data_IF_023450178965
#
_entry.id   IF_023450178965
#
_cell.length_a   1.000
_cell.length_b   1.000
_cell.length_c   1.000
_cell.angle_alpha   90.00
_cell.angle_beta   90.00
_cell.angle_gamma   90.00
#
_symmetry.space_group_name_H-M   'P 1'
#
loop_
_entity.id
_entity.type
_entity.pdbx_description
1 polymer ?
#
# COMPACT_ATOMS: atom_id res chain seq x y z
N UNK A 1 17.07 -19.90 6.45
CA UNK A 1 15.77 -21.06 6.47
C UNK A 1 16.50 -22.29 6.04
N UNK A 2 16.27 -23.38 6.73
CA UNK A 2 16.52 -24.79 6.49
C UNK A 2 15.56 -25.41 5.68
N UNK A 3 15.51 -26.08 4.54
CA UNK A 3 14.25 -26.91 3.97
C UNK A 3 14.39 -28.24 3.69
N UNK A 4 14.35 -28.81 4.84
CA UNK A 4 14.32 -30.55 4.38
C UNK A 4 13.57 -31.23 5.05
N UNK A 5 13.56 -32.38 4.33
CA UNK A 5 12.89 -33.72 4.37
C UNK A 5 13.21 -34.78 4.80
N UNK A 6 13.20 -35.70 6.33
CA UNK A 6 13.64 -36.33 6.62
C UNK A 6 12.76 -37.55 6.31
N UNK A 7 13.15 -38.66 5.40
CA UNK A 7 12.50 -39.90 5.24
C UNK A 7 12.62 -40.61 6.93
N UNK A 8 11.86 -41.13 7.37
CA UNK A 8 11.53 -41.95 8.50
C UNK A 8 11.88 -43.46 8.05
N UNK A 9 12.22 -44.32 7.67
CA UNK A 9 12.42 -45.74 6.91
C UNK A 9 13.70 -45.67 6.82
N UNK A 10 14.72 -44.77 5.89
CA UNK A 10 16.29 -44.68 6.03
C UNK A 10 16.90 -43.66 6.55
N UNK A 11 16.27 -43.03 7.06
CA UNK A 11 16.37 -41.91 7.93
C UNK A 11 17.58 -40.95 7.05
N UNK A 12 17.49 -41.10 5.93
CA UNK A 12 17.79 -40.03 5.40
C UNK A 12 17.35 -38.41 5.41
N UNK A 13 18.10 -37.48 5.21
CA UNK A 13 17.63 -36.29 4.66
C UNK A 13 17.96 -35.59 4.13
N UNK A 14 17.22 -34.99 3.19
CA UNK A 14 17.24 -34.31 1.55
C UNK A 14 17.09 -33.00 1.98
N UNK A 15 18.29 -32.06 1.55
CA UNK A 15 18.14 -30.94 2.04
C UNK A 15 17.57 -30.00 0.68
N UNK A 16 16.92 -29.15 0.30
CA UNK A 16 16.53 -28.91 -0.60
C UNK A 16 17.10 -27.42 -1.34
N UNK A 17 18.51 -27.93 -1.82
CA UNK A 17 19.09 -26.76 -2.50
C UNK A 17 18.21 -26.11 -3.79
N UNK A 18 18.22 -24.91 -3.86
CA UNK A 18 17.33 -24.37 -5.16
C UNK A 18 18.17 -23.89 -5.93
N UNK A 19 18.06 -23.71 -7.48
CA UNK A 19 19.06 -23.21 -8.12
C UNK A 19 18.77 -21.13 -7.95
N UNK A 20 20.42 -20.55 -8.27
CA UNK A 20 20.96 -19.50 -7.32
C UNK A 20 19.87 -18.45 -7.91
N UNK A 21 19.20 -18.34 -9.13
CA UNK A 21 17.89 -17.79 -9.58
C UNK A 21 16.67 -17.51 -8.98
N UNK A 22 16.68 -18.82 -8.32
CA UNK A 22 14.86 -19.19 -8.17
C UNK A 22 14.92 -18.48 -6.33
N UNK A 23 16.15 -18.87 -5.32
CA UNK A 23 16.78 -18.94 -4.09
C UNK A 23 16.10 -17.53 -3.49
N UNK A 24 16.19 -16.68 -4.44
CA UNK A 24 15.68 -15.14 -3.62
C UNK A 24 14.51 -14.80 -3.03
N UNK A 25 13.48 -14.89 -4.18
CA UNK A 25 12.49 -14.88 -4.16
C UNK A 25 11.55 -15.82 -2.84
N UNK A 26 12.06 -16.95 -3.30
CA UNK A 26 11.36 -18.58 -2.39
C UNK A 26 11.75 -18.49 -0.94
N UNK A 27 12.54 -17.84 -0.82
CA UNK A 27 13.15 -17.61 0.62
C UNK A 27 13.16 -16.40 1.24
N UNK A 28 13.47 -15.03 0.67
CA UNK A 28 13.24 -13.81 1.61
C UNK A 28 11.69 -13.99 2.29
N UNK A 29 10.51 -13.80 1.69
CA UNK A 29 9.58 -13.93 2.77
C UNK A 29 9.59 -15.06 3.25
N UNK A 30 9.83 -16.10 3.51
CA UNK A 30 9.25 -17.05 4.39
C UNK A 30 10.60 -16.19 5.50
N UNK A 31 11.49 -16.02 5.46
CA UNK A 31 12.69 -16.10 6.27
C UNK A 31 12.40 -14.22 6.68
N UNK A 32 12.02 -13.35 5.74
CA UNK A 32 11.37 -12.27 7.09
C UNK A 32 10.05 -12.69 7.77
N UNK A 33 9.18 -13.30 7.32
CA UNK A 33 8.19 -13.99 8.39
C UNK A 33 8.96 -14.63 9.62
N UNK A 34 9.74 -15.48 9.13
CA UNK A 34 10.82 -16.10 10.44
C UNK A 34 11.40 -14.93 11.32
N UNK A 35 11.95 -14.22 10.92
CA UNK A 35 11.92 -12.71 11.44
C UNK A 35 10.89 -11.99 12.53
N UNK A 36 10.05 -11.86 11.59
CA UNK A 36 8.74 -11.29 12.79
C UNK A 36 8.31 -11.99 13.57
N UNK A 37 7.82 -13.54 13.57
CA UNK A 37 7.94 -14.22 14.33
C UNK A 37 8.73 -14.42 15.55
N UNK A 38 9.82 -14.10 15.31
CA UNK A 38 11.07 -14.12 16.42
C UNK A 38 10.84 -12.99 16.99
N UNK A 39 10.47 -11.55 16.70
CA UNK A 39 10.29 -10.27 17.14
C UNK A 39 9.09 -10.46 18.10
N UNK A 40 7.89 -11.01 17.92
CA UNK A 40 6.40 -10.96 17.80
C UNK A 40 6.76 -12.04 19.52
N UNK A 41 7.74 -13.00 19.41
CA UNK A 41 7.89 -13.69 20.66
C UNK A 41 8.44 -13.09 21.99
N UNK A 42 8.93 -12.24 21.73
CA UNK A 42 9.48 -10.97 22.23
C UNK A 42 8.27 -10.51 23.38
N UNK A 43 7.93 -10.20 24.97
CA UNK A 43 7.21 -9.31 25.94
C UNK A 43 7.26 -8.26 25.38
N UNK A 44 5.88 -7.79 25.02
CA UNK A 44 5.92 -6.10 24.63
C UNK A 44 6.02 -5.22 26.33
N UNK A 45 5.80 -5.89 27.69
CA UNK A 45 7.18 -5.32 28.33
C UNK A 45 8.51 -5.58 28.80
N UNK A 46 8.82 -5.81 27.49
CA UNK A 46 10.26 -6.19 28.02
C UNK A 46 11.15 -4.48 27.56
N UNK A 47 11.47 -4.02 28.54
CA UNK A 47 12.88 -2.95 29.17
C UNK A 47 13.60 -2.55 28.31
N UNK A 48 14.39 -3.77 27.85
CA UNK A 48 15.87 -3.85 27.65
C UNK A 48 16.03 -4.04 26.21
N UNK A 49 15.17 -3.54 25.63
CA UNK A 49 15.44 -3.56 24.22
C UNK A 49 15.86 -1.79 23.66
N UNK A 50 17.15 -1.87 23.97
CA UNK A 50 17.68 -0.27 23.71
C UNK A 50 17.96 -0.53 22.04
N UNK A 51 18.36 0.97 21.00
CA UNK A 51 18.59 0.82 19.87
C UNK A 51 20.16 0.05 19.59
N UNK A 52 20.89 -0.17 20.68
CA UNK A 52 21.66 -1.04 20.71
C UNK A 52 21.84 -2.55 20.44
N UNK A 53 20.88 -2.64 21.44
CA UNK A 53 20.39 -4.16 20.68
C UNK A 53 19.67 -4.69 19.67
N UNK A 54 18.81 -3.28 18.67
CA UNK A 54 18.70 -3.78 17.71
C UNK A 54 19.74 -3.37 16.50
N UNK A 55 20.56 -2.85 16.64
CA UNK A 55 22.42 -2.51 15.70
C UNK A 55 22.80 -4.22 16.34
N UNK A 56 22.93 -4.66 17.56
CA UNK A 56 23.43 -6.02 17.58
C UNK A 56 23.57 -6.84 16.85
N UNK A 57 21.93 -7.25 16.52
CA UNK A 57 21.22 -8.09 15.63
C UNK A 57 21.23 -7.43 14.49
N UNK A 58 21.95 -6.42 13.97
CA UNK A 58 22.01 -6.05 12.39
C UNK A 58 22.68 -6.82 11.87
N UNK A 59 22.52 -8.19 10.71
CA UNK A 59 23.08 -8.63 10.11
C UNK A 59 23.43 -8.11 8.78
N UNK A 60 24.57 -7.89 7.81
CA UNK A 60 24.90 -8.03 6.78
C UNK A 60 24.11 -6.16 5.91
N UNK A 61 24.45 -5.36 6.98
CA UNK A 61 24.05 -3.52 6.53
C UNK A 61 26.16 -3.32 6.57
N UNK A 62 26.43 -3.71 6.93
CA UNK A 62 27.79 -2.69 6.88
C UNK A 62 29.11 -3.76 6.71
N UNK A 63 28.37 -5.03 6.75
CA UNK A 63 29.62 -5.76 6.52
C UNK A 63 29.94 -6.01 4.99
N UNK A 64 30.93 -5.44 4.63
CA UNK A 64 31.12 -5.89 2.90
C UNK A 64 31.38 -7.36 2.74
N UNK A 65 30.55 -8.25 2.12
CA UNK A 65 30.61 -8.64 0.92
C UNK A 65 31.58 -10.05 1.53
N UNK A 66 32.01 -10.15 2.22
CA UNK A 66 32.85 -11.34 3.27
C UNK A 66 32.51 -11.96 4.61
N UNK A 67 31.19 -12.50 3.94
CA UNK A 67 31.11 -14.00 4.33
C UNK A 67 32.43 -14.85 3.72
N UNK A 68 33.38 -15.44 4.41
CA UNK A 68 34.01 -16.76 3.89
C UNK A 68 33.36 -17.78 3.26
N UNK A 69 33.36 -17.67 2.26
CA UNK A 69 32.73 -19.00 1.25
C UNK A 69 30.91 -17.51 0.91
N UNK A 70 31.51 -17.22 -0.35
CA UNK A 70 30.44 -16.28 -1.21
C UNK A 70 29.09 -17.14 -1.82
N UNK A 71 28.29 -16.61 -0.85
CA UNK A 71 27.09 -16.50 -2.20
C UNK A 71 26.32 -14.83 -1.86
N UNK A 72 25.96 -14.29 -2.32
CA UNK A 72 25.39 -12.91 -2.54
C UNK A 72 23.91 -13.40 -1.65
N UNK A 73 23.20 -14.55 -1.86
CA UNK A 73 21.91 -14.84 -1.12
C UNK A 73 22.26 -14.64 -0.35
N UNK A 74 23.02 -15.24 0.84
CA UNK A 74 22.68 -15.53 2.32
C UNK A 74 22.61 -14.12 2.75
N UNK A 75 23.26 -13.02 2.38
CA UNK A 75 23.65 -11.80 3.13
C UNK A 75 22.27 -11.03 2.76
N UNK A 76 21.78 -11.03 1.48
CA UNK A 76 20.13 -10.62 1.80
C UNK A 76 19.35 -11.47 2.61
N UNK A 77 19.48 -12.63 2.27
CA UNK A 77 18.46 -13.85 3.56
C UNK A 77 18.87 -12.95 4.87
N UNK A 78 19.93 -12.85 4.96
CA UNK A 78 20.17 -12.66 6.74
C UNK A 78 19.57 -10.84 6.55
N UNK A 79 19.50 -10.39 5.78
CA UNK A 79 19.04 -8.57 6.03
C UNK A 79 17.37 -8.83 6.01
N UNK A 80 16.85 -10.00 4.90
CA UNK A 80 15.28 -9.98 5.04
C UNK A 80 14.84 -10.48 6.46
N UNK A 81 16.03 -11.53 7.41
CA UNK A 81 15.69 -11.87 8.29
C UNK A 81 15.40 -10.28 9.38
N UNK A 82 16.51 -10.18 9.14
CA UNK A 82 16.56 -8.76 10.28
C UNK A 82 15.69 -7.46 9.52
N UNK A 83 15.15 -7.15 8.66
CA UNK A 83 13.79 -6.31 8.08
C UNK A 83 12.46 -7.26 8.99
N UNK A 84 12.33 -7.94 8.75
CA UNK A 84 11.08 -8.81 9.78
C UNK A 84 11.30 -8.66 11.20
N UNK A 85 12.58 -8.70 11.83
CA UNK A 85 12.70 -8.68 13.19
C UNK A 85 12.18 -6.92 13.54
N UNK A 86 12.71 -6.18 12.72
CA UNK A 86 12.42 -5.04 12.76
C UNK A 86 10.65 -4.76 13.02
N UNK A 87 10.02 -5.35 12.01
CA UNK A 87 8.86 -4.92 11.39
C UNK A 87 7.88 -5.47 12.91
N UNK A 88 8.66 -6.80 13.42
CA UNK A 88 7.78 -7.29 15.02
C UNK A 88 7.95 -6.13 16.12
N UNK A 89 9.13 -5.60 16.16
CA UNK A 89 9.05 -4.90 16.91
C UNK A 89 8.72 -4.10 17.29
N UNK A 90 8.27 -3.35 15.66
CA UNK A 90 7.43 -2.33 15.48
C UNK A 90 5.82 -2.28 16.12
N UNK A 91 5.35 -3.75 15.91
CA UNK A 91 4.19 -4.16 16.47
C UNK A 91 3.79 -4.08 17.77
N UNK A 92 5.28 -4.96 18.31
CA UNK A 92 5.05 -4.44 19.91
C UNK A 92 5.47 -3.31 20.64
N UNK A 93 5.68 -2.13 19.84
CA UNK A 93 5.74 -1.16 19.69
C UNK A 93 7.27 -0.55 20.71
N UNK A 94 8.01 -0.95 20.31
CA UNK A 94 9.71 -1.33 21.09
C UNK A 94 10.34 -0.13 19.84
N UNK A 95 9.93 -0.03 18.89
CA UNK A 95 10.45 0.56 17.43
C UNK A 95 10.49 2.23 17.79
N UNK A 96 9.49 2.59 19.08
CA UNK A 96 8.91 3.98 19.41
C UNK A 96 10.51 4.79 19.98
N UNK A 97 11.42 4.16 20.39
CA UNK A 97 12.67 4.70 20.84
C UNK A 97 13.83 4.45 19.53
N UNK A 98 13.87 4.62 18.43
CA UNK A 98 14.56 4.15 17.25
C UNK A 98 14.58 5.46 16.82
N UNK A 99 16.49 5.91 16.63
CA UNK A 99 16.86 7.13 16.24
C UNK A 99 16.38 7.44 14.65
N UNK A 100 15.72 8.42 14.43
CA UNK A 100 14.96 9.18 13.39
C UNK A 100 16.17 8.59 11.95
N UNK A 101 17.67 8.50 12.19
CA UNK A 101 18.43 8.75 11.70
C UNK A 101 18.90 7.16 10.98
N UNK A 102 18.80 6.41 12.02
CA UNK A 102 19.19 4.52 12.12
C UNK A 102 17.67 4.02 10.70
N UNK A 103 16.27 4.91 10.69
CA UNK A 103 15.42 4.35 9.87
C UNK A 103 15.95 5.38 8.70
N UNK A 104 16.64 6.21 8.06
CA UNK A 104 17.30 6.41 6.84
C UNK A 104 18.16 5.51 6.26
N UNK A 105 19.18 5.19 7.63
CA UNK A 105 20.31 4.11 6.96
C UNK A 105 19.34 2.90 6.52
N UNK A 106 18.57 2.45 7.27
CA UNK A 106 18.19 0.97 6.82
C UNK A 106 17.22 1.57 5.66
N UNK A 107 16.71 3.13 5.16
CA UNK A 107 15.93 2.63 3.83
C UNK A 107 16.79 2.89 2.70
N UNK A 108 18.21 3.79 2.93
CA UNK A 108 19.15 3.87 1.94
C UNK A 108 19.68 2.59 1.05
N UNK A 109 19.21 1.40 1.86
CA UNK A 109 19.97 0.13 1.50
C UNK A 109 18.92 -0.10 0.46
N UNK A 110 18.94 0.20 -0.68
CA UNK A 110 17.55 -0.55 -1.66
C UNK A 110 17.13 -1.85 -1.79
N UNK A 111 16.48 -2.74 -0.82
CA UNK A 111 16.17 -3.92 -0.39
C UNK A 111 14.74 -3.78 -0.26
N UNK A 112 13.80 -4.13 -0.84
CA UNK A 112 12.67 -3.92 -0.83
C UNK A 112 12.16 -4.40 0.77
N UNK A 113 12.44 -5.91 0.94
CA UNK A 113 11.85 -6.14 2.13
C UNK A 113 12.84 -5.37 3.70
N UNK A 114 13.34 -5.21 3.56
CA UNK A 114 14.02 -4.12 4.71
C UNK A 114 13.24 -2.45 4.32
N UNK A 115 12.76 -2.07 3.46
CA UNK A 115 12.24 -0.63 3.08
C UNK A 115 10.61 -1.31 3.90
N UNK A 116 10.03 -2.47 3.30
CA UNK A 116 8.34 -3.03 4.26
C UNK A 116 8.58 -3.03 5.64
N UNK A 117 9.28 -3.64 5.95
CA UNK A 117 9.91 -3.76 7.56
C UNK A 117 9.77 -2.61 8.21
N UNK A 118 10.23 -1.42 7.93
CA UNK A 118 10.80 -0.64 8.30
C UNK A 118 9.76 0.62 8.60
N UNK A 119 9.03 0.60 7.29
CA UNK A 119 8.10 1.67 7.27
C UNK A 119 6.55 1.11 7.82
N UNK A 120 6.54 -0.46 7.99
CA UNK A 120 5.21 -0.83 8.58
C UNK A 120 5.67 -1.09 9.75
N UNK A 121 6.93 -1.13 10.32
CA UNK A 121 7.10 -1.22 11.72
C UNK A 121 6.82 0.14 12.54
N UNK A 122 7.63 1.02 11.96
CA UNK A 122 7.66 2.18 12.24
C UNK A 122 6.38 2.86 12.41
N UNK A 123 5.17 2.53 11.11
CA UNK A 123 4.01 3.24 11.05
C UNK A 123 3.13 2.35 12.48
N UNK A 124 3.51 1.37 12.33
CA UNK A 124 2.85 0.43 13.70
C UNK A 124 3.10 1.10 15.03
N UNK A 125 4.21 1.53 15.07
CA UNK A 125 4.75 1.67 16.51
C UNK A 125 4.09 3.61 16.86
N UNK A 126 4.13 4.29 16.00
CA UNK A 126 3.14 5.39 16.05
C UNK A 126 2.04 5.08 15.31
N UNK A 127 1.07 4.29 15.50
CA UNK A 127 -0.08 4.23 15.28
C UNK A 127 -1.02 5.13 16.16
N UNK A 128 -2.05 6.15 14.94
CA UNK A 128 -2.82 7.14 15.73
C UNK A 128 -1.91 8.04 16.28
N UNK A 129 -0.56 8.77 16.50
CA UNK A 129 -0.24 9.75 16.86
C UNK A 129 -0.08 11.01 16.03
N UNK A 130 -0.45 10.57 14.29
CA UNK A 130 -0.05 11.37 13.55
C UNK A 130 1.24 12.40 13.46
N UNK A 131 2.06 11.66 13.87
CA UNK A 131 3.51 12.27 13.59
C UNK A 131 4.02 12.91 12.51
N UNK A 132 4.44 14.02 12.52
CA UNK A 132 5.38 14.82 11.37
C UNK A 132 6.24 14.19 10.72
N UNK A 133 7.25 13.78 11.79
CA UNK A 133 7.90 12.59 11.49
C UNK A 133 8.22 11.71 10.38
N UNK A 134 6.90 10.78 11.02
CA UNK A 134 7.15 9.61 10.35
C UNK A 134 6.02 9.81 9.15
N UNK A 135 5.41 10.44 8.90
CA UNK A 135 4.59 11.17 8.32
C UNK A 135 5.24 11.65 6.68
N UNK A 136 6.21 12.09 6.94
CA UNK A 136 7.14 12.26 6.12
C UNK A 136 7.92 11.45 5.41
N UNK A 137 8.20 10.93 6.23
CA UNK A 137 9.25 9.73 5.90
C UNK A 137 8.25 8.74 4.99
N UNK A 138 7.24 8.30 5.44
CA UNK A 138 5.68 7.27 4.50
C UNK A 138 6.02 8.23 3.18
N UNK A 139 5.67 9.50 3.21
CA UNK A 139 5.47 10.58 2.09
C UNK A 139 6.00 10.20 0.90
N UNK A 140 7.42 10.03 1.36
CA UNK A 140 8.43 10.15 0.23
C UNK A 140 8.36 8.95 -0.29
N UNK A 141 7.64 7.76 0.25
CA UNK A 141 7.63 6.24 -0.49
C UNK A 141 6.19 6.11 -1.03
N UNK A 142 5.34 6.93 -1.37
CA UNK A 142 4.35 7.05 -1.66
C UNK A 142 3.92 8.26 -2.79
N UNK A 143 4.21 7.82 -4.13
CA UNK A 143 4.09 9.29 -4.73
C UNK A 143 2.85 9.77 -4.80
N UNK A 144 1.66 8.92 -4.72
CA UNK A 144 0.27 10.17 -4.36
C UNK A 144 0.42 11.17 -3.03
N UNK A 145 1.71 10.98 -2.12
CA UNK A 145 1.83 11.91 -1.05
C UNK A 145 2.69 12.93 -1.42
N UNK A 146 3.60 12.58 -1.95
CA UNK A 146 4.87 13.72 -2.81
C UNK A 146 3.83 14.91 -3.82
N UNK A 147 5.03 15.63 -3.37
CA UNK A 147 4.67 17.00 -4.30
C UNK A 147 4.96 16.77 -5.48
N UNK A 148 4.14 17.39 -7.07
CA UNK A 148 4.31 17.13 -8.08
C UNK A 148 5.43 17.90 -8.71
N UNK A 149 6.46 18.45 -8.23
CA UNK A 149 7.55 18.65 -8.70
C UNK A 149 9.20 17.56 -7.69
N UNK A 150 8.60 16.62 -7.01
CA UNK A 150 9.57 16.05 -6.96
C UNK A 150 9.99 14.92 -7.27
N UNK A 151 11.59 14.39 -7.32
CA UNK A 151 12.08 13.32 -8.48
C UNK A 151 11.27 12.32 -8.06
N UNK A 152 11.11 11.78 -9.29
CA UNK A 152 10.56 10.32 -9.19
C UNK A 152 11.13 9.13 -8.85
N UNK A 153 11.03 9.09 -7.33
CA UNK A 153 12.24 7.67 -6.95
C UNK A 153 11.25 6.70 -7.30
N UNK A 154 12.56 5.54 -8.06
CA UNK A 154 11.83 4.34 -8.70
C UNK A 154 11.75 3.36 -7.19
N UNK A 155 10.67 2.98 -6.50
CA UNK A 155 10.27 2.52 -5.22
C UNK A 155 9.87 1.12 -6.14
N UNK A 156 10.07 0.10 -5.19
CA UNK A 156 9.15 -1.35 -5.71
C UNK A 156 7.68 -1.40 -5.33
N UNK A 157 7.02 -1.73 -6.06
CA UNK A 157 5.21 -2.27 -5.94
C UNK A 157 5.00 -2.16 -4.15
N UNK A 158 5.66 -3.39 -3.98
CA UNK A 158 5.77 -3.94 -2.52
C UNK A 158 5.78 -2.88 -1.51
N UNK A 159 6.91 -1.88 -1.83
CA UNK A 159 6.97 -0.70 -0.74
C UNK A 159 6.30 0.49 -0.66
N UNK A 160 5.58 0.70 -1.82
CA UNK A 160 4.87 1.93 -1.93
C UNK A 160 3.41 1.16 -1.38
N UNK A 161 3.11 0.23 -1.27
CA UNK A 161 1.78 -0.82 -0.36
C UNK A 161 2.11 -0.57 0.91
N UNK A 162 3.25 -0.79 1.29
CA UNK A 162 4.04 -0.42 2.65
C UNK A 162 3.47 0.48 2.78
N UNK A 163 3.84 1.68 2.58
CA UNK A 163 4.17 3.04 3.04
C UNK A 163 2.23 3.25 2.86
N UNK A 164 1.68 2.85 1.64
CA UNK A 164 0.27 3.41 1.77
C UNK A 164 -0.64 2.78 3.37
N UNK A 165 -0.46 1.93 3.46
CA UNK A 165 -0.76 1.19 4.43
C UNK A 165 -0.50 2.01 5.66
N UNK A 166 0.60 1.99 5.88
CA UNK A 166 1.37 2.73 6.95
C UNK A 166 1.38 4.30 7.24
N UNK A 167 0.95 4.88 6.14
CA UNK A 167 -0.02 6.17 6.22
C UNK A 167 -1.24 5.78 6.77
N UNK A 168 -2.12 4.91 6.55
CA UNK A 168 -3.32 4.60 7.00
C UNK A 168 -3.47 3.78 8.47
N UNK A 169 -2.44 3.47 9.09
CA UNK A 169 -1.89 3.41 10.69
C UNK A 169 -1.17 4.54 11.21
N UNK A 170 -0.57 5.24 10.58
CA UNK A 170 -0.21 6.15 10.80
C UNK A 170 -1.97 7.34 11.55
N UNK A 171 -2.14 7.55 11.05
CA UNK A 171 -3.44 8.72 10.28
C UNK A 171 -4.55 8.19 11.02
N UNK A 172 -4.44 6.53 11.63
CA UNK A 172 -5.88 5.62 12.61
C UNK A 172 -6.45 6.56 12.99
N UNK A 173 -8.33 6.54 12.65
CA UNK A 173 -9.33 7.10 13.42
C UNK A 173 -8.73 8.75 13.29
N UNK A 174 -8.17 9.07 12.76
CA UNK A 174 -7.96 11.09 13.14
C UNK A 174 -9.11 11.43 11.90
N UNK A 175 -9.41 11.05 10.95
CA UNK A 175 -10.09 11.77 9.60
C UNK A 175 -9.21 12.77 9.59
N UNK A 176 -8.02 12.62 9.29
CA UNK A 176 -7.56 13.95 8.33
C UNK A 176 -7.94 14.21 6.94
N UNK A 177 -8.79 14.83 6.71
CA UNK A 177 -9.45 15.10 5.25
C UNK A 177 -8.08 15.31 4.41
N UNK A 178 -7.23 16.00 4.13
CA UNK A 178 -5.97 15.38 3.29
C UNK A 178 -5.81 14.07 2.99
N UNK A 179 -5.69 13.46 3.79
CA UNK A 179 -5.14 12.10 3.60
C UNK A 179 -6.32 11.14 2.97
N UNK A 180 -7.43 11.51 3.62
CA UNK A 180 -8.70 10.78 3.34
C UNK A 180 -9.19 11.09 1.49
N UNK A 181 -8.67 12.79 1.01
CA UNK A 181 -9.32 12.87 -0.03
C UNK A 181 -8.01 12.00 -1.29
N UNK A 182 -6.90 11.89 -0.56
CA UNK A 182 -5.79 11.17 -1.75
C UNK A 182 -6.39 10.15 -1.41
N UNK A 183 -6.33 9.01 -0.46
CA UNK A 183 -6.21 7.52 -0.63
C UNK A 183 -7.51 7.57 -1.43
N UNK A 184 -9.00 8.33 -1.18
CA UNK A 184 -10.27 7.94 -2.47
C UNK A 184 -9.86 8.06 -3.34
N UNK A 185 -8.90 9.17 -4.06
CA UNK A 185 -8.43 9.32 -4.84
C UNK A 185 -7.62 7.96 -5.70
N UNK A 186 -6.80 7.85 -4.86
CA UNK A 186 -6.41 6.45 -5.28
C UNK A 186 -7.03 5.09 -5.25
N UNK A 187 -8.34 4.92 -4.81
CA UNK A 187 -8.92 3.53 -4.65
C UNK A 187 -10.03 4.00 -5.87
N UNK A 188 -10.59 5.45 -6.60
CA UNK A 188 -11.60 5.80 -7.06
C UNK A 188 -11.56 6.25 -8.05
N UNK A 189 -10.18 6.89 -8.40
CA UNK A 189 -9.71 7.49 -9.54
C UNK A 189 -9.38 6.95 -10.89
N UNK A 190 -9.47 7.88 -11.76
CA UNK A 190 -9.21 7.34 -13.37
C UNK A 190 -7.70 6.57 -13.09
N UNK A 191 -6.87 6.40 -12.33
CA UNK A 191 -5.52 6.25 -12.49
C UNK A 191 -5.12 6.57 -11.27
N UNK A 192 -4.25 5.78 -10.70
CA UNK A 192 -3.33 5.53 -9.02
C UNK A 192 -2.60 6.17 -9.73
N UNK A 193 -2.03 7.48 -8.80
CA UNK A 193 -0.57 8.17 -9.00
C UNK A 193 0.51 7.17 -9.05
N UNK A 194 0.16 6.35 -8.18
CA UNK A 194 1.58 5.42 -7.75
C UNK A 194 2.08 4.39 -8.81
N UNK A 195 1.26 3.93 -10.02
CA UNK A 195 1.67 3.33 -10.32
C UNK A 195 2.15 3.40 -11.78
N UNK A 196 3.41 2.85 -12.19
CA UNK A 196 3.87 3.12 -13.61
C UNK A 196 2.88 2.95 -14.91
N UNK A 197 3.35 3.87 -15.67
CA UNK A 197 2.25 3.75 -17.02
C UNK A 197 2.51 2.16 -17.42
N UNK A 198 1.07 1.44 -17.64
CA UNK A 198 1.15 0.30 -17.51
C UNK A 198 1.75 -0.47 -19.61
N UNK A 199 3.07 -0.66 -19.23
CA UNK A 199 4.12 -0.82 -20.62
C UNK A 199 3.39 -1.99 -21.13
N UNK A 200 2.28 -2.33 -22.09
CA UNK A 200 1.27 -2.86 -23.03
C UNK A 200 2.20 -4.30 -22.84
N UNK A 201 3.80 -4.55 -22.31
CA UNK A 201 4.26 -5.88 -22.62
C UNK A 201 4.36 -6.62 -21.41
N UNK A 202 3.85 -5.88 -19.84
CA UNK A 202 3.89 -6.37 -18.87
C UNK A 202 2.77 -6.75 -18.01
N UNK A 203 2.70 -8.00 -17.63
CA UNK A 203 1.08 -8.41 -16.72
C UNK A 203 1.57 -7.59 -15.59
N UNK A 204 1.13 -6.52 -15.39
CA UNK A 204 0.97 -5.50 -14.27
C UNK A 204 0.26 -5.42 -13.03
N UNK A 205 -0.94 -6.87 -13.43
CA UNK A 205 -2.34 -7.03 -13.08
C UNK A 205 -2.31 -7.11 -11.14
N UNK A 206 -1.54 -7.72 -10.83
CA UNK A 206 -1.21 -8.21 -9.51
C UNK A 206 -0.64 -7.36 -8.92
N UNK A 207 0.11 -6.34 -9.19
CA UNK A 207 0.93 -5.27 -8.31
C UNK A 207 -0.46 -4.06 -8.34
N UNK A 208 -1.36 -3.84 -9.18
CA UNK A 208 -2.33 -3.19 -9.32
C UNK A 208 -3.23 -3.71 -7.96
N UNK A 209 -3.86 -4.80 -7.94
CA UNK A 209 -4.96 -5.19 -7.24
C UNK A 209 -4.44 -4.56 -5.45
N UNK A 210 -2.39 -5.17 -5.47
CA UNK A 210 -2.44 -5.09 -4.25
C UNK A 210 -2.21 -3.28 -3.65
N UNK A 211 -2.18 -2.68 -4.84
CA UNK A 211 -1.95 -1.24 -4.51
C UNK A 211 -3.84 -0.73 -4.10
N UNK A 212 -4.11 -1.50 -5.02
CA UNK A 212 -6.00 -0.61 -4.89
C UNK A 212 -6.50 -1.01 -3.35
N UNK A 213 -6.40 -2.57 -3.11
CA UNK A 213 -6.26 -2.97 -1.63
C UNK A 213 -5.98 -2.06 -0.74
N UNK A 214 -4.99 -1.95 -0.50
CA UNK A 214 -3.64 -1.16 0.47
C UNK A 214 -4.24 -0.05 0.66
N UNK A 215 -4.92 0.78 -0.59
CA UNK A 215 -5.67 2.26 -0.93
C UNK A 215 -6.55 1.95 0.18
N UNK A 216 -7.44 0.79 -0.22
CA UNK A 216 -9.08 0.88 0.67
C UNK A 216 -8.36 0.23 2.41
N UNK A 217 -7.73 -0.61 2.83
CA UNK A 217 -7.09 -0.78 3.72
C UNK A 217 -7.25 0.59 4.54
N UNK A 218 -6.10 1.18 3.52
CA UNK A 218 -5.42 2.65 4.70
C UNK A 218 -7.03 3.75 4.71
N UNK A 219 -7.67 3.81 4.04
CA UNK A 219 -8.49 4.62 3.96
C UNK A 219 -9.61 3.96 4.75
N UNK A 220 -9.29 2.83 5.39
CA UNK A 220 -10.94 2.45 6.08
C UNK A 220 -9.97 2.85 7.45
N UNK A 221 -8.84 3.02 7.91
CA UNK A 221 -8.19 2.86 9.12
C UNK A 221 -7.98 4.30 9.41
N UNK A 222 -7.76 5.25 8.56
CA UNK A 222 -8.15 6.44 8.34
C UNK A 222 -9.55 7.11 9.38
N UNK A 223 -10.57 6.69 8.62
CA UNK A 223 -12.04 6.65 9.07
C UNK A 223 -12.83 5.73 10.19
N UNK A 224 -11.41 4.76 10.34
CA UNK A 224 -12.37 3.29 11.19
C UNK A 224 -13.33 4.52 12.24
N UNK A 225 -14.18 3.63 12.51
CA UNK A 225 -15.47 3.52 13.46
C UNK A 225 -16.11 5.02 13.87
N UNK A 226 -15.79 5.99 12.27
CA UNK A 226 -16.51 7.34 12.29
C UNK A 226 -17.90 7.56 12.05
N UNK A 227 -18.13 6.57 10.85
CA UNK A 227 -19.31 7.14 10.30
C UNK A 227 -19.97 8.11 9.74
N UNK A 228 -21.31 8.60 10.10
CA UNK A 228 -21.43 9.66 10.03
C UNK A 228 -20.96 10.88 10.51
N UNK A 229 -20.38 10.56 11.81
CA UNK A 229 -19.74 11.69 12.81
C UNK A 229 -18.50 12.51 12.30
N UNK A 230 -18.25 11.78 10.47
CA UNK A 230 -17.14 12.76 10.04
C UNK A 230 -17.49 13.62 9.07
N UNK A 231 -18.04 15.03 10.23
CA UNK A 231 -18.58 15.83 9.31
C UNK A 231 -17.85 17.03 8.99
N UNK A 232 -15.80 16.74 9.02
CA UNK A 232 -15.02 17.44 8.23
C UNK A 232 -15.22 16.35 6.47
N UNK A 233 -15.69 15.32 6.54
CA UNK A 233 -15.28 14.99 5.21
C UNK A 233 -16.93 14.84 4.53
N UNK A 234 -17.91 15.85 4.78
CA UNK A 234 -18.99 15.61 4.07
C UNK A 234 -19.31 16.15 2.52
N UNK A 235 -18.04 17.03 2.43
CA UNK A 235 -18.12 17.53 1.06
C UNK A 235 -17.46 16.32 0.30
N UNK A 236 -16.74 15.73 0.74
CA UNK A 236 -15.78 15.12 -0.40
C UNK A 236 -16.43 13.64 -0.77
N UNK A 237 -17.74 13.43 -0.46
CA UNK A 237 -18.71 12.16 -0.79
C UNK A 237 -18.12 11.08 -0.93
N UNK A 238 -17.54 10.85 0.28
CA UNK A 238 -16.88 9.60 0.09
C UNK A 238 -17.64 8.21 0.12
N UNK A 239 -18.48 8.02 0.75
CA UNK A 239 -19.61 6.91 0.96
C UNK A 239 -20.53 6.94 -0.60
N UNK A 240 -20.67 8.29 -1.26
CA UNK A 240 -21.10 7.62 -2.42
C UNK A 240 -20.10 7.17 -3.88
N UNK A 241 -19.18 7.64 -3.35
CA UNK A 241 -18.30 7.51 -4.47
C UNK A 241 -17.64 5.61 -4.16
N UNK A 242 -17.63 5.27 -2.62
CA UNK A 242 -17.12 3.98 -3.23
C UNK A 242 -18.85 3.01 -3.30
N UNK A 243 -19.78 3.72 -2.53
CA UNK A 243 -20.97 3.28 -3.43
C UNK A 243 -20.97 2.50 -4.97
N UNK A 244 -20.81 3.96 -5.74
CA UNK A 244 -21.01 3.63 -7.01
C UNK A 244 -19.77 2.21 -7.47
N UNK A 245 -18.33 2.46 -7.13
CA UNK A 245 -17.55 1.43 -7.41
C UNK A 245 -17.81 -0.46 -6.46
N UNK A 246 -19.24 -0.05 -5.96
CA UNK A 246 -19.66 -1.41 -5.05
C UNK A 246 -20.97 -1.67 -5.84
N UNK A 247 -21.48 -0.81 -6.62
CA UNK A 247 -23.10 -1.54 -7.32
C UNK A 247 -22.65 -1.60 -8.74
N UNK A 248 -21.78 -1.15 -9.56
CA UNK A 248 -21.75 -1.11 -10.32
C UNK A 248 -20.22 -0.35 -10.89
N UNK A 249 -19.43 -1.23 -10.82
CA UNK A 249 -18.17 -1.36 -10.66
C UNK A 249 -17.99 -1.51 -12.54
N UNK A 250 -17.33 0.09 -13.16
CA UNK A 250 -16.81 0.25 -14.16
C UNK A 250 -16.38 -0.55 -15.02
N UNK A 251 -16.54 -1.60 -16.02
CA UNK A 251 -16.00 -2.47 -16.64
C UNK A 251 -16.90 -3.65 -16.99
N UNK A 252 -17.91 -3.67 -15.70
CA UNK A 252 -18.57 -4.97 -15.73
C UNK A 252 -20.19 -4.85 -16.18
N UNK A 253 -20.71 -3.46 -16.35
CA UNK A 253 -21.79 -2.98 -16.89
C UNK A 253 -21.70 -2.01 -18.12
N UNK A 254 -22.32 -3.04 -19.47
CA UNK A 254 -21.91 -2.87 -20.67
C UNK A 254 -23.21 -1.80 -21.07
N UNK A 255 -23.64 -0.86 -20.08
CA UNK A 255 -24.29 -0.02 -20.55
C UNK A 255 -23.62 1.67 -20.81
N UNK A 256 -23.37 1.92 -22.11
CA UNK A 256 -23.06 3.35 -22.61
C UNK A 256 -24.08 4.34 -21.24
N UNK A 257 -23.24 4.64 -20.51
CA UNK A 257 -23.94 5.85 -19.87
C UNK A 257 -23.20 7.37 -20.65
N UNK A 258 -24.01 7.30 -21.46
CA UNK A 258 -24.05 8.49 -22.41
C UNK A 258 -24.41 9.50 -21.26
N UNK A 259 -23.81 10.65 -21.29
CA UNK A 259 -24.22 12.11 -20.21
C UNK A 259 -24.47 12.33 -19.40
N UNK A 260 -23.73 12.42 -17.98
CA UNK A 260 -24.19 12.94 -16.73
C UNK A 260 -22.37 13.72 -16.31
N UNK A 261 -22.57 15.00 -16.93
CA UNK A 261 -22.10 15.99 -15.68
C UNK A 261 -20.42 16.42 -15.94
N UNK A 262 -19.66 16.62 -16.97
CA UNK A 262 -18.28 17.72 -16.85
C UNK A 262 -18.57 18.72 -15.26
N UNK A 263 -17.74 17.71 -14.74
CA UNK A 263 -17.03 18.43 -13.07
C UNK A 263 -15.81 19.44 -14.01
N UNK A 264 -15.82 20.33 -14.17
CA UNK A 264 -15.05 21.12 -14.44
C UNK A 264 -13.77 21.15 -14.04
N UNK A 265 -12.91 20.62 -14.33
CA UNK A 265 -11.48 20.97 -13.94
C UNK A 265 -10.81 22.00 -13.24
N UNK A 266 -11.23 22.87 -12.79
CA UNK A 266 -10.33 23.66 -11.86
C UNK A 266 -8.80 22.54 -11.89
N UNK A 267 -8.36 23.39 -12.78
CA UNK A 267 -6.74 23.62 -12.31
C UNK A 267 -6.30 24.61 -11.07
N UNK A 268 -5.98 24.36 -10.47
CA UNK A 268 -5.19 25.04 -9.58
C UNK A 268 -3.94 25.60 -9.78
N UNK A 269 -4.09 26.37 -10.88
CA UNK A 269 -2.71 26.88 -11.54
C UNK A 269 -2.96 28.60 -10.28
N UNK A 270 -1.64 28.86 -10.12
CA UNK A 270 -0.55 30.57 -9.52
C UNK A 270 -1.71 30.96 -8.66
N UNK A 271 -1.04 30.94 -7.69
CA UNK A 271 -1.07 32.40 -6.70
C UNK A 271 0.15 32.21 -6.00
N UNK A 272 1.11 32.49 -6.07
CA UNK A 272 1.99 33.53 -4.73
C UNK A 272 3.48 33.07 -5.62
N UNK A 273 4.25 34.37 -6.30
CA UNK A 273 5.15 34.75 -6.60
C UNK A 273 5.10 36.30 -6.89
N UNK A 274 5.49 37.28 -5.60
CA UNK A 274 5.61 38.57 -5.66
C UNK A 274 6.97 38.93 -5.71
N UNK A 275 7.83 38.51 -6.29
CA UNK A 275 9.35 39.33 -6.36
C UNK A 275 10.11 39.11 -8.10
N UNK A 276 9.76 40.25 -8.71
CA UNK A 276 10.04 40.18 -10.20
C UNK A 276 11.26 40.12 -10.22
N UNK A 277 11.93 39.28 -11.55
CA UNK A 277 12.83 39.26 -12.20
C UNK A 277 12.37 38.34 -13.15
N UNK A 278 12.29 39.33 -14.42
CA UNK A 278 12.15 39.40 -16.41
C UNK A 278 13.56 38.90 -16.85
N UNK A 279 13.84 37.79 -17.54
CA UNK A 279 14.54 37.04 -18.28
C UNK A 279 14.24 36.72 -19.70
N UNK A 280 14.37 37.39 -20.63
CA UNK A 280 14.20 36.92 -21.95
C UNK A 280 15.33 35.83 -21.88
N UNK A 281 15.17 35.05 -23.47
CA UNK A 281 15.57 34.49 -24.42
C UNK A 281 15.78 32.98 -23.87
N UNK A 282 15.22 32.44 -24.68
CA UNK A 282 15.42 32.02 -26.53
C UNK A 282 14.77 31.20 -27.35
N UNK A 283 14.04 31.21 -28.53
CA UNK A 283 13.23 30.60 -29.55
C UNK A 283 14.01 29.13 -29.96
N UNK A 284 13.36 28.14 -29.66
CA UNK A 284 13.11 26.69 -30.29
C UNK A 284 11.98 25.91 -30.32
N UNK A 285 12.00 25.76 -31.76
CA UNK A 285 10.89 25.04 -32.64
C UNK A 285 9.75 24.42 -31.98
N UNK A 286 8.75 24.86 -32.74
CA UNK A 286 7.42 24.25 -31.83
C UNK A 286 7.51 22.63 -33.49
N UNK A 287 7.28 21.65 -32.21
CA UNK A 287 7.15 20.61 -33.14
C UNK A 287 5.81 19.97 -32.50
N UNK A 288 4.56 19.99 -33.37
CA UNK A 288 2.99 19.53 -32.32
C UNK A 288 3.01 17.92 -33.03
N UNK A 289 2.64 17.14 -31.60
CA UNK A 289 2.84 15.83 -31.82
C UNK A 289 1.28 15.21 -32.47
N UNK A 290 2.02 15.25 -33.57
CA UNK A 290 0.60 14.59 -34.71
C UNK A 290 0.63 13.32 -33.79
N UNK A 291 -0.50 12.69 -32.75
CA UNK A 291 -1.36 11.94 -32.67
C UNK A 291 -2.74 11.87 -32.20
N UNK A 292 -3.59 11.44 -33.12
CA UNK A 292 -5.04 11.69 -33.29
C UNK A 292 -5.69 10.84 -32.01
N UNK A 293 -5.97 12.31 -31.28
CA UNK A 293 -6.90 12.03 -30.23
C UNK A 293 -8.10 11.55 -30.43
N UNK A 294 -8.46 9.97 -30.29
CA UNK A 294 -9.46 9.38 -30.18
C UNK A 294 -10.57 9.55 -29.25
N UNK A 295 -11.92 10.22 -29.32
CA UNK A 295 -12.57 10.47 -28.06
C UNK A 295 -13.02 9.31 -27.69
N UNK A 296 -13.10 8.68 -26.34
CA UNK A 296 -14.02 8.49 -25.62
C UNK A 296 -13.75 6.94 -25.30
N UNK A 297 -12.69 6.11 -25.13
CA UNK A 297 -12.70 5.06 -24.41
C UNK A 297 -12.46 5.80 -23.02
N UNK A 298 -13.03 5.15 -21.61
CA UNK A 298 -12.24 4.74 -20.13
C UNK A 298 -11.26 4.10 -20.68
N UNK A 299 -10.37 4.33 -20.55
CA UNK A 299 -9.06 3.24 -20.82
C UNK A 299 -9.06 2.18 -20.13
N UNK A 300 -9.17 0.93 -20.67
CA UNK A 300 -8.78 -0.26 -20.23
C UNK A 300 -9.18 -0.82 -18.59
N UNK A 301 -9.95 -0.62 -17.38
CA UNK A 301 -9.85 -1.45 -16.11
C UNK A 301 -9.90 -2.84 -16.82
N UNK A 302 -8.63 -3.53 -16.51
CA UNK A 302 -8.65 -4.97 -16.31
C UNK A 302 -9.88 -5.12 -15.18
N UNK A 303 -10.68 -6.61 -15.83
CA UNK A 303 -11.27 -6.87 -14.54
C UNK A 303 -10.91 -7.57 -13.47
N UNK A 304 -9.49 -8.03 -13.56
CA UNK A 304 -9.35 -8.25 -11.79
C UNK A 304 -8.60 -6.68 -11.19
N UNK A 305 -8.57 -5.59 -12.03
CA UNK A 305 -8.46 -3.90 -11.19
C UNK A 305 -9.45 -4.03 -11.04
N UNK A 306 -10.51 -3.76 -11.72
CA UNK A 306 -11.81 -3.98 -11.25
C UNK A 306 -12.41 -4.46 -9.71
N UNK A 307 -12.29 -5.45 -10.08
CA UNK A 307 -12.12 -6.55 -8.32
C UNK A 307 -11.85 -6.34 -7.23
N UNK A 308 -10.73 -5.39 -7.38
CA UNK A 308 -9.67 -5.21 -6.46
C UNK A 308 -9.87 -4.00 -5.99
N UNK A 309 -10.59 -2.99 -6.44
CA UNK A 309 -10.97 -1.97 -6.33
C UNK A 309 -12.30 -2.08 -5.40
N UNK A 310 -13.61 -2.80 -6.27
CA UNK A 310 -14.74 -2.72 -5.31
C UNK A 310 -14.90 -3.61 -4.10
N UNK A 311 -13.53 -4.72 -4.09
CA UNK A 311 -13.43 -5.12 -2.76
C UNK A 311 -12.36 -4.15 -1.31
N UNK A 312 -11.55 -3.40 -2.27
CA UNK A 312 -10.88 -2.07 -1.37
C UNK A 312 -12.39 -0.87 -0.80
N UNK A 313 -13.12 -1.20 -1.68
CA UNK A 313 -14.18 0.12 -1.16
C UNK A 313 -15.23 -0.65 -0.34
N UNK A 314 -15.51 -1.84 -0.34
CA UNK A 314 -16.05 -2.34 0.43
C UNK A 314 -15.66 -2.36 1.81
N UNK A 315 -14.12 -2.57 1.74
CA UNK A 315 -13.37 -3.07 3.31
C UNK A 315 -13.34 -1.35 3.75
N UNK A 316 -13.04 -0.51 3.19
CA UNK A 316 -13.03 1.04 3.48
C UNK A 316 -14.58 1.54 4.03
N UNK A 317 -15.72 1.12 3.50
CA UNK A 317 -17.20 1.38 4.03
C UNK A 317 -17.06 0.45 5.06
N UNK A 318 -16.59 -0.65 5.69
CA UNK A 318 -17.49 -1.79 6.21
C UNK A 318 -16.73 -1.12 7.68
N UNK A 319 -15.47 -0.67 7.85
CA UNK A 319 -14.94 -0.45 8.20
C UNK A 319 -14.72 1.05 9.14
N UNK A 320 -15.11 2.15 7.90
CA UNK A 320 -15.62 3.22 8.07
C UNK A 320 -17.02 3.29 9.30
N UNK A 321 -17.84 2.20 9.04
CA UNK A 321 -19.02 2.15 9.90
C UNK A 321 -19.07 0.77 10.81
N UNK A 322 -17.61 0.90 11.40
CA UNK A 322 -17.79 -0.32 12.02
C UNK A 322 -18.52 -0.13 13.26
N UNK A 323 -19.12 -1.21 14.09
CA UNK A 323 -20.28 -0.96 15.01
C UNK A 323 -21.67 0.26 14.69
N UNK A 324 -21.46 0.76 13.64
CA UNK A 324 -22.39 1.84 13.90
C UNK A 324 -23.93 1.52 13.97
N UNK A 325 -24.09 0.62 12.86
CA UNK A 325 -25.93 -0.59 13.07
C UNK A 325 -26.26 0.56 12.64
N UNK A 326 -25.77 0.95 11.16
CA UNK A 326 -26.68 1.64 10.29
C UNK A 326 -26.95 0.59 9.52
N UNK A 327 -28.74 0.68 9.30
CA UNK A 327 -29.32 0.16 8.08
C UNK A 327 -29.24 0.28 7.00
N UNK A 328 -28.45 1.09 6.76
CA UNK A 328 -28.33 1.46 5.10
C UNK A 328 -27.09 1.05 4.56
N UNK A 329 -26.31 1.21 5.24
CA UNK A 329 -24.86 0.26 5.02
C UNK A 329 -25.41 -1.42 4.94
N UNK A 330 -25.99 -1.87 6.00
CA UNK A 330 -26.44 -3.02 5.60
C UNK A 330 -26.75 -3.60 4.44
N UNK A 331 -28.19 -2.74 3.99
CA UNK A 331 -28.56 -2.88 2.40
C UNK A 331 -27.89 -2.69 1.09
N UNK A 332 -26.89 -1.95 1.51
CA UNK A 332 -25.24 -1.74 0.25
C UNK A 332 -25.03 -2.90 0.12
N UNK A 333 -24.24 -3.60 1.24
CA UNK A 333 -23.59 -4.40 1.69
C UNK A 333 -24.11 -5.75 1.60
N UNK A 334 -25.54 -5.79 1.12
CA UNK A 334 -26.16 -7.51 1.49
C UNK A 334 -26.11 -7.46 0.04
N UNK A 335 -26.03 -9.16 -0.04
CA UNK A 335 -25.59 -9.86 -1.41
C UNK A 335 -27.32 -9.86 -2.10
N UNK A 336 -27.17 -9.71 -3.34
CA UNK A 336 -28.59 -9.73 -4.42
C UNK A 336 -28.95 -11.07 -4.11
N UNK A 337 -31.09 -11.07 -3.93
CA UNK A 337 -31.03 -12.29 -3.37
C UNK A 337 -32.06 -12.89 -5.45
N UNK A 338 -31.26 -12.50 -5.95
CA UNK A 338 -31.37 -13.11 -7.40
C UNK A 338 -29.91 -13.96 -7.77
N UNK A 339 -30.61 -15.05 -8.67
CA UNK A 339 -29.38 -16.14 -8.51
C UNK A 339 -28.76 -15.51 -9.67
N UNK A 340 -29.17 -15.51 -10.99
CA UNK A 340 -28.71 -14.07 -12.13
C UNK A 340 -27.55 -13.44 -11.19
N UNK A 341 -27.63 -12.52 -10.06
CA UNK A 341 -26.87 -11.36 -10.45
C UNK A 341 -26.01 -11.90 -9.26
N UNK A 342 -26.12 -13.21 -8.91
CA UNK A 342 -25.49 -13.73 -7.70
C UNK A 342 -24.03 -14.31 -8.73
N UNK A 343 -24.60 -14.94 -9.88
CA UNK A 343 -23.51 -15.91 -10.92
C UNK A 343 -22.61 -14.79 -11.23
N UNK A 344 -23.00 -13.36 -11.37
CA UNK A 344 -22.00 -12.43 -11.99
C UNK A 344 -21.14 -11.26 -11.08
N UNK A 345 -21.03 -11.83 -9.57
CA UNK A 345 -20.22 -11.99 -8.45
C UNK A 345 -18.94 -12.68 -8.57
N UNK A 346 -17.81 -12.07 -8.41
CA UNK A 346 -16.59 -12.85 -8.09
C UNK A 346 -16.50 -13.39 -6.37
N UNK A 347 -16.67 -14.39 -6.04
CA UNK A 347 -16.86 -15.65 -4.86
C UNK A 347 -16.66 -14.73 -3.51
N UNK A 348 -14.53 -14.13 -4.02
CA UNK A 348 -14.28 -13.14 -3.15
C UNK A 348 -15.10 -12.10 -2.42
N UNK A 349 -15.69 -11.43 -3.56
CA UNK A 349 -16.34 -9.98 -3.13
C UNK A 349 -17.64 -10.49 -2.56
N UNK A 350 -18.71 -11.45 -2.86
CA UNK A 350 -19.70 -12.25 -2.12
C UNK A 350 -19.17 -12.28 -0.23
N UNK A 351 -17.93 -13.09 -0.12
CA UNK A 351 -17.60 -13.09 0.98
C UNK A 351 -17.23 -11.73 2.14
N UNK A 352 -16.56 -10.64 0.79
CA UNK A 352 -16.12 -9.49 1.98
C UNK A 352 -17.17 -8.50 1.93
N UNK A 353 -18.44 -8.71 1.17
CA UNK A 353 -19.66 -8.61 1.55
C UNK A 353 -20.30 -8.89 2.84
N UNK A 354 -20.48 -9.98 2.85
CA UNK A 354 -20.71 -11.10 4.01
C UNK A 354 -20.49 -10.79 5.29
N UNK A 355 -18.97 -10.53 5.24
CA UNK A 355 -18.19 -10.19 6.64
C UNK A 355 -18.32 -8.86 6.52
N UNK A 356 -18.72 -7.26 5.95
CA UNK A 356 -18.34 -6.18 6.19
C UNK A 356 -19.96 -5.78 6.46
N UNK A 357 -20.80 -6.29 6.29
CA UNK A 357 -22.18 -6.76 6.66
C UNK A 357 -22.20 -6.92 8.37
N UNK A 358 -20.88 -7.93 8.89
CA UNK A 358 -21.54 -8.63 10.06
C UNK A 358 -20.52 -7.58 10.85
N UNK A 359 -19.64 -7.06 10.27
CA UNK A 359 -18.82 -5.71 11.21
C UNK A 359 -19.34 -4.56 11.82
#
# INVERSE_FOLDING_TARGET
LRVAARFGSSKTTLDYQPAPTEVNDLYTWPTFHKGVAAALSISPDATSLDNSWILLNQVGLDTPSKSTMGLPTETNLALAAHAGLLFGLGLNRHLKHMVSWQAFHYLAVKHTPTSVGVLLGLAAAYRGTVDSTIARLLAVHVPALMPPNASDLQHSPSTIVAGLIGTGLLYAESCHRRTVEILQQEVTGPRPVGLPVPDPTVTQDDQSESYALGAGIALGLVTLARGERATGLADLKLVDSLRVWIDDPPGYSGHNSGNSGMVQNTAFGSYLDPLGVRENQSLGAVFPPTHSREPGSVLGSTPKLTLARTTAAIWALAMMYHRTNDPWVVQVLSLPNSSYRLKKFHPTVALLRSLGRWL
#
